data_IF_699699257839
#
_entry.id   IF_699699257839
#
_cell.length_a   1.000
_cell.length_b   1.000
_cell.length_c   1.000
_cell.angle_alpha   90.00
_cell.angle_beta   90.00
_cell.angle_gamma   90.00
#
_symmetry.space_group_name_H-M   'P 1'
#
loop_
_entity.id
_entity.type
_entity.pdbx_description
1 polymer ?
#
# COMPACT_ATOMS: atom_id res chain seq x y z
N UNK A 1 -6.89 -11.98 18.97
CA UNK A 1 -6.06 -11.18 18.27
C UNK A 1 -4.97 -10.72 19.63
N UNK A 2 -3.47 -11.89 19.45
CA UNK A 2 -2.55 -12.00 19.77
C UNK A 2 -1.18 -10.57 19.50
N UNK A 3 -1.14 -9.83 19.91
CA UNK A 3 0.46 -8.83 19.70
C UNK A 3 1.39 -9.63 20.02
N UNK A 4 1.91 -10.62 19.15
CA UNK A 4 2.83 -11.57 19.83
C UNK A 4 4.43 -10.38 20.35
N UNK A 5 5.15 -10.30 20.72
CA UNK A 5 6.56 -9.28 21.31
C UNK A 5 6.55 -8.97 22.38
N UNK A 6 6.57 -8.90 23.43
CA UNK A 6 7.35 -8.62 24.47
C UNK A 6 8.98 -8.63 24.27
N UNK A 7 8.84 -7.88 23.66
CA UNK A 7 10.57 -6.90 23.73
C UNK A 7 11.09 -7.65 25.24
N UNK A 8 11.82 -8.76 25.47
CA UNK A 8 12.72 -8.46 26.35
C UNK A 8 14.01 -8.17 26.30
N UNK A 9 14.25 -7.60 27.13
CA UNK A 9 15.65 -6.79 27.50
C UNK A 9 16.90 -7.74 26.91
N UNK A 10 16.36 -8.79 27.16
CA UNK A 10 17.57 -9.78 26.37
C UNK A 10 17.40 -9.65 25.00
N UNK A 11 16.87 -9.42 24.18
CA UNK A 11 16.20 -9.13 22.89
C UNK A 11 17.79 -7.50 22.47
N UNK A 12 17.19 -6.66 23.68
CA UNK A 12 18.04 -5.42 23.73
C UNK A 12 20.02 -6.00 23.64
N UNK A 13 19.74 -6.28 24.62
CA UNK A 13 21.06 -7.14 24.92
C UNK A 13 22.00 -7.75 24.08
N UNK A 14 21.31 -8.29 23.41
CA UNK A 14 22.15 -8.79 22.28
C UNK A 14 22.56 -8.66 20.99
N UNK A 15 22.12 -7.34 20.73
CA UNK A 15 21.86 -7.09 20.31
C UNK A 15 23.33 -5.70 20.34
N UNK A 16 23.30 -5.18 21.78
CA UNK A 16 24.38 -4.49 22.32
C UNK A 16 25.67 -5.02 22.28
N UNK A 17 25.74 -6.59 22.71
CA UNK A 17 27.08 -7.42 23.08
C UNK A 17 27.05 -7.82 21.92
N UNK A 18 26.94 -7.47 20.36
CA UNK A 18 27.16 -7.55 18.89
C UNK A 18 28.30 -6.24 19.08
N UNK A 19 28.40 -5.10 20.05
CA UNK A 19 29.05 -3.63 19.71
C UNK A 19 30.16 -4.24 20.58
N UNK A 20 30.52 -4.74 21.74
CA UNK A 20 31.44 -4.59 22.67
C UNK A 20 32.61 -5.17 22.53
N UNK A 21 32.66 -6.34 21.23
CA UNK A 21 33.74 -7.35 20.77
C UNK A 21 34.66 -6.87 20.09
N UNK A 22 35.08 -5.70 19.49
CA UNK A 22 35.86 -5.81 18.29
C UNK A 22 36.17 -4.07 18.35
N UNK A 23 36.91 -3.90 19.16
CA UNK A 23 38.41 -2.74 19.43
C UNK A 23 39.80 -3.14 18.77
N UNK A 24 40.00 -4.91 18.75
CA UNK A 24 41.54 -5.13 18.61
C UNK A 24 41.52 -6.17 17.22
N UNK A 25 42.56 -6.28 16.17
CA UNK A 25 42.86 -7.44 15.35
C UNK A 25 41.92 -7.31 13.80
N UNK A 26 43.00 -6.44 13.32
CA UNK A 26 42.94 -6.54 11.69
C UNK A 26 41.65 -6.99 10.53
N UNK A 27 40.74 -7.66 10.77
CA UNK A 27 39.60 -8.10 9.96
C UNK A 27 38.66 -7.37 9.46
N UNK A 28 39.29 -5.73 9.07
CA UNK A 28 38.48 -4.89 8.54
C UNK A 28 38.16 -5.06 7.02
N UNK A 29 38.11 -5.73 7.17
CA UNK A 29 37.89 -6.29 4.70
C UNK A 29 36.53 -7.19 5.10
N UNK A 30 35.97 -8.14 6.59
CA UNK A 30 34.69 -9.05 6.51
C UNK A 30 33.42 -8.36 7.22
N UNK A 31 33.72 -6.79 7.59
CA UNK A 31 32.42 -6.51 7.83
C UNK A 31 31.56 -5.58 6.64
N UNK A 32 31.85 -6.12 5.39
CA UNK A 32 31.71 -5.30 4.29
C UNK A 32 30.67 -6.21 3.13
N UNK A 33 29.33 -6.80 3.88
CA UNK A 33 28.29 -7.12 3.41
C UNK A 33 27.45 -7.02 4.18
N UNK A 34 27.06 -6.40 5.11
CA UNK A 34 25.85 -5.20 5.19
C UNK A 34 26.43 -3.91 4.92
N UNK A 35 25.60 -3.60 3.64
CA UNK A 35 25.96 -2.46 2.61
C UNK A 35 26.39 -1.31 3.34
N UNK A 36 27.74 -0.70 2.83
CA UNK A 36 28.16 0.66 3.32
C UNK A 36 27.22 1.50 4.32
N UNK A 37 25.80 1.46 4.16
CA UNK A 37 24.99 2.86 4.52
C UNK A 37 25.11 2.52 6.09
N UNK A 38 24.83 1.37 6.88
CA UNK A 38 24.82 1.21 8.40
C UNK A 38 25.07 1.02 9.33
N UNK A 39 26.60 1.37 8.63
CA UNK A 39 28.44 1.47 9.64
C UNK A 39 28.20 2.89 10.43
N UNK A 40 27.48 3.91 9.37
CA UNK A 40 27.13 5.07 10.28
C UNK A 40 26.86 5.82 11.15
N UNK A 41 25.98 4.72 11.85
CA UNK A 41 24.68 5.12 12.49
C UNK A 41 25.17 4.36 14.12
N UNK A 42 26.37 3.56 14.43
CA UNK A 42 26.21 3.42 15.60
C UNK A 42 27.02 4.06 17.07
N UNK A 43 27.27 5.24 16.87
CA UNK A 43 27.15 6.17 17.90
C UNK A 43 25.72 6.51 18.62
N UNK A 44 25.02 5.92 19.55
CA UNK A 44 24.16 6.59 20.58
C UNK A 44 22.69 6.29 20.35
N UNK A 45 21.92 5.40 19.51
CA UNK A 45 20.67 4.99 19.64
C UNK A 45 20.53 4.05 19.13
N UNK A 46 20.06 3.12 19.77
CA UNK A 46 19.48 1.31 19.18
C UNK A 46 18.18 1.61 18.47
N UNK A 47 17.15 2.60 19.13
CA UNK A 47 16.17 2.70 18.82
C UNK A 47 15.81 3.24 17.45
N UNK A 48 16.43 3.98 17.14
CA UNK A 48 17.03 4.63 15.45
C UNK A 48 17.37 3.58 14.61
N UNK A 49 17.66 2.16 14.89
CA UNK A 49 18.30 1.19 14.06
C UNK A 49 16.43 0.13 13.98
N UNK A 50 16.07 0.24 14.71
CA UNK A 50 15.36 -0.75 14.52
C UNK A 50 13.95 0.10 13.96
N UNK A 51 13.55 1.45 13.76
CA UNK A 51 13.35 2.67 12.77
C UNK A 51 13.54 2.39 11.55
N UNK A 52 14.90 2.30 11.31
CA UNK A 52 15.60 2.05 9.88
C UNK A 52 14.90 1.26 9.60
N UNK A 53 15.31 -0.49 10.05
CA UNK A 53 14.95 -1.31 9.46
C UNK A 53 13.19 -1.83 9.05
N UNK A 54 12.63 -0.76 9.92
CA UNK A 54 11.30 -1.20 10.08
C UNK A 54 11.20 -0.20 8.62
N UNK A 55 11.50 0.53 8.54
CA UNK A 55 11.57 1.87 7.47
C UNK A 55 12.03 0.98 5.61
N UNK A 56 12.52 -0.10 5.96
CA UNK A 56 13.46 -0.90 4.68
C UNK A 56 12.63 -2.06 4.54
N UNK A 57 10.92 -2.09 5.21
CA UNK A 57 10.15 -3.71 4.93
C UNK A 57 11.64 -4.54 5.31
N UNK A 58 12.37 -4.42 6.59
CA UNK A 58 13.01 -5.83 6.90
C UNK A 58 12.93 -6.09 8.43
N UNK A 59 12.83 -7.18 9.09
CA UNK A 59 13.10 -7.42 10.67
C UNK A 59 14.19 -8.41 10.57
N UNK A 60 14.54 -8.61 11.63
CA UNK A 60 15.74 -9.10 12.18
C UNK A 60 15.06 -10.92 12.60
N UNK A 61 15.30 -11.78 12.14
CA UNK A 61 14.76 -13.27 12.37
C UNK A 61 15.69 -13.91 12.91
N UNK A 62 16.86 -13.56 13.07
CA UNK A 62 18.14 -14.28 13.93
C UNK A 62 18.91 -13.22 14.21
N UNK A 63 19.24 -13.09 15.52
CA UNK A 63 20.06 -12.28 15.96
C UNK A 63 21.69 -12.34 15.17
N UNK A 64 22.71 -11.60 15.64
CA UNK A 64 23.99 -11.95 15.43
C UNK A 64 24.70 -13.08 16.24
N UNK A 65 25.64 -13.76 16.26
CA UNK A 65 26.67 -14.52 17.50
C UNK A 65 27.81 -13.85 17.01
N UNK A 66 28.85 -14.19 17.98
CA UNK A 66 30.22 -14.20 17.54
C UNK A 66 31.13 -14.26 16.34
N UNK A 67 30.41 -15.12 15.87
CA UNK A 67 30.93 -15.91 14.63
C UNK A 67 29.86 -15.75 13.60
N UNK A 68 28.83 -15.43 13.65
CA UNK A 68 27.78 -15.62 12.41
C UNK A 68 26.93 -14.37 12.25
N UNK A 69 26.65 -13.36 11.30
CA UNK A 69 26.01 -12.38 10.71
C UNK A 69 24.67 -12.25 11.14
N UNK A 70 23.43 -11.67 11.37
CA UNK A 70 22.22 -11.76 11.90
C UNK A 70 21.95 -11.76 10.23
N UNK A 71 20.85 -12.45 10.40
CA UNK A 71 19.52 -12.60 9.62
C UNK A 71 17.96 -12.00 9.23
N UNK A 72 18.25 -11.52 8.89
CA UNK A 72 17.20 -10.31 7.98
C UNK A 72 15.94 -11.24 7.34
N UNK A 73 14.48 -10.88 7.73
CA UNK A 73 13.30 -11.34 6.59
C UNK A 73 12.57 -10.08 6.43
N UNK A 74 11.84 -10.54 5.63
CA UNK A 74 10.85 -9.07 5.05
C UNK A 74 9.76 -8.81 5.88
N UNK A 75 9.61 -8.14 5.59
CA UNK A 75 8.09 -7.10 6.70
C UNK A 75 6.58 -7.84 5.80
N UNK A 76 5.46 -7.58 6.30
CA UNK A 76 4.22 -7.62 5.14
C UNK A 76 4.09 -6.79 5.04
N UNK A 77 3.59 -6.64 3.73
CA UNK A 77 3.53 -6.23 2.58
C UNK A 77 4.46 -5.29 1.75
N UNK A 78 6.11 -6.12 2.10
CA UNK A 78 6.91 -5.84 1.40
C UNK A 78 7.25 -7.36 0.65
N UNK A 79 8.32 -7.69 -0.45
CA UNK A 79 8.87 -8.52 -0.93
C UNK A 79 10.40 -8.53 -1.09
N UNK A 80 11.31 -9.53 -0.96
CA UNK A 80 12.64 -9.22 -0.76
C UNK A 80 13.01 -8.89 -2.92
N UNK A 81 13.72 -7.99 -2.36
CA UNK A 81 14.11 -7.59 -3.45
C UNK A 81 16.24 -8.31 -4.16
N UNK A 82 16.57 -7.84 -3.02
CA UNK A 82 17.85 -8.86 -2.88
C UNK A 82 17.83 -9.89 -1.88
N UNK A 83 18.64 -10.40 -2.23
CA UNK A 83 18.77 -11.71 -1.41
C UNK A 83 20.22 -11.14 -0.54
N UNK A 84 20.21 -11.47 0.77
CA UNK A 84 21.50 -11.79 1.62
C UNK A 84 22.35 -13.11 1.75
N UNK A 85 21.90 -13.44 1.48
CA UNK A 85 22.41 -15.25 1.25
C UNK A 85 20.70 -15.87 1.06
N UNK A 86 21.11 -17.65 0.98
CA UNK A 86 20.01 -18.60 0.59
C UNK A 86 18.61 -18.36 1.29
N UNK A 87 18.94 -17.78 2.59
CA UNK A 87 17.68 -17.59 3.33
C UNK A 87 17.25 -16.07 3.70
N UNK A 88 18.00 -15.18 3.70
CA UNK A 88 18.07 -13.68 4.57
C UNK A 88 17.65 -12.60 3.00
N UNK A 89 16.82 -11.81 3.22
CA UNK A 89 16.96 -10.71 2.63
C UNK A 89 17.52 -8.87 3.14
N UNK A 90 18.58 -8.97 1.80
CA UNK A 90 19.52 -7.83 2.19
C UNK A 90 18.26 -6.47 1.74
N UNK A 91 17.75 -6.59 1.30
CA UNK A 91 16.87 -4.99 0.26
C UNK A 91 15.27 -5.79 0.04
N UNK A 92 14.39 -4.93 1.33
CA UNK A 92 12.92 -5.04 0.81
C UNK A 92 12.14 -4.34 0.18
N UNK A 93 11.22 -4.06 -0.90
CA UNK A 93 10.55 -3.20 -1.41
C UNK A 93 9.45 -3.38 -1.26
N UNK A 94 8.37 -2.06 -1.13
CA UNK A 94 6.88 -2.58 -0.66
C UNK A 94 6.53 -3.72 -1.78
N UNK A 95 5.03 -4.22 -1.71
CA UNK A 95 4.23 -4.86 -2.72
C UNK A 95 3.65 -3.45 -3.67
N UNK A 96 3.77 -3.53 -5.27
CA UNK A 96 2.96 -2.87 -6.14
C UNK A 96 1.61 -2.85 -5.42
N UNK A 97 0.67 -1.70 -5.25
CA UNK A 97 -0.90 -1.14 -5.34
C UNK A 97 -1.31 -0.62 -6.63
N UNK A 98 -2.18 -2.33 -6.63
CA UNK A 98 -2.73 -2.12 -8.35
C UNK A 98 -3.36 -0.67 -8.30
N UNK A 99 -3.43 0.01 -9.60
CA UNK A 99 -3.92 0.99 -9.90
C UNK A 99 -5.36 0.85 -9.97
N UNK A 100 -6.05 2.17 -9.71
CA UNK A 100 -7.76 1.66 -10.16
C UNK A 100 -7.78 1.19 -11.15
N UNK A 101 -9.10 0.77 -11.43
CA UNK A 101 -8.82 -0.04 -13.00
C UNK A 101 -8.11 -1.73 -13.69
N UNK A 102 -7.41 -1.59 -12.54
CA UNK A 102 -6.76 -3.23 -12.19
C UNK A 102 -7.61 -4.12 -11.32
N UNK A 103 -7.10 -5.17 -11.37
CA UNK A 103 -6.98 -6.21 -9.96
C UNK A 103 -5.99 -6.55 -9.75
N UNK A 104 -5.86 -7.23 -8.10
CA UNK A 104 -4.87 -8.15 -8.04
C UNK A 104 -5.34 -9.78 -8.98
N UNK A 105 -4.14 -9.96 -9.54
CA UNK A 105 -4.25 -11.05 -9.98
C UNK A 105 -3.46 -12.27 -9.28
N UNK A 106 -2.57 -11.87 -8.68
CA UNK A 106 -1.68 -13.02 -8.02
C UNK A 106 -1.08 -11.76 -6.89
N UNK A 107 -1.14 -12.27 -5.39
CA UNK A 107 -0.70 -11.26 -4.01
C UNK A 107 0.68 -11.94 -3.95
N UNK A 108 1.32 -10.59 -3.68
CA UNK A 108 2.70 -10.48 -2.98
C UNK A 108 2.96 -11.36 -2.37
N UNK A 109 4.23 -12.22 -2.35
CA UNK A 109 4.63 -12.69 -1.23
C UNK A 109 5.62 -12.35 -0.58
N UNK A 110 6.63 -12.85 0.70
CA UNK A 110 7.99 -12.19 0.94
C UNK A 110 9.03 -12.24 0.12
N UNK A 111 8.99 -13.46 -1.00
CA UNK A 111 10.09 -13.29 -1.93
C UNK A 111 8.90 -12.57 -4.08
N UNK A 112 7.99 -12.45 -4.04
CA UNK A 112 7.63 -11.97 -4.76
C UNK A 112 6.33 -10.67 -4.53
N UNK A 113 6.63 -9.50 -5.83
CA UNK A 113 5.74 -8.29 -6.10
C UNK A 113 4.31 -9.16 -6.15
N UNK A 114 3.55 -8.05 -5.94
CA UNK A 114 1.37 -8.76 -6.02
C UNK A 114 1.32 -8.26 -7.83
N UNK A 115 0.91 -9.13 -8.52
CA UNK A 115 0.96 -9.13 -9.84
C UNK A 115 -0.92 -8.42 -10.14
N UNK A 116 -0.18 -7.42 -10.91
CA UNK A 116 -1.67 -6.27 -11.35
C UNK A 116 -2.65 -6.76 -12.67
N UNK A 117 -3.56 -6.77 -13.16
CA UNK A 117 -4.30 -7.16 -14.17
C UNK A 117 -5.04 -6.25 -14.68
N UNK A 118 -5.70 -5.86 -16.01
CA UNK A 118 -6.78 -4.55 -16.05
C UNK A 118 -7.68 -5.38 -15.77
N UNK A 119 -9.30 -4.77 -15.66
CA UNK A 119 -10.11 -4.94 -15.61
C UNK A 119 -10.89 -5.47 -17.21
N UNK A 120 -11.55 -6.32 -17.00
CA UNK A 120 -12.09 -6.27 -19.02
C UNK A 120 -13.58 -5.56 -18.96
N UNK A 121 -13.70 -5.02 -19.92
CA UNK A 121 -14.50 -4.54 -20.53
C UNK A 121 -15.70 -4.52 -19.82
N UNK A 122 -16.61 -3.95 -18.86
CA UNK A 122 -18.26 -3.71 -18.17
C UNK A 122 -17.60 -4.12 -16.90
N UNK A 123 -16.56 -4.27 -16.27
CA UNK A 123 -15.98 -4.28 -14.72
C UNK A 123 -15.28 -2.89 -14.49
N UNK A 124 -15.04 -2.76 -13.48
CA UNK A 124 -14.53 -1.35 -12.41
C UNK A 124 -14.13 -2.39 -11.41
N UNK A 125 -12.84 -1.08 -11.02
CA UNK A 125 -12.53 -1.54 -10.05
C UNK A 125 -11.77 -0.04 -9.52
N UNK A 126 -11.80 0.57 -8.33
CA UNK A 126 -12.05 1.69 -8.13
C UNK A 126 -10.39 1.73 -6.90
N UNK A 127 -10.46 0.58 -5.89
CA UNK A 127 -9.30 0.56 -5.18
C UNK A 127 -7.72 -0.40 -5.81
N UNK A 128 -8.33 -1.07 -6.94
CA UNK A 128 -7.37 -2.04 -7.53
C UNK A 128 -7.09 -3.32 -6.95
N UNK A 129 -7.83 -3.77 -6.02
CA UNK A 129 -8.00 -4.87 -5.79
C UNK A 129 -9.16 -5.88 -6.46
N UNK A 130 -10.23 -5.56 -6.97
CA UNK A 130 -11.14 -6.69 -7.39
C UNK A 130 -11.77 -5.73 -8.93
N UNK A 131 -12.22 -6.79 -9.49
CA UNK A 131 -13.04 -6.10 -10.30
C UNK A 131 -14.17 -6.35 -10.74
N UNK A 132 -14.95 -5.73 -10.03
CA UNK A 132 -16.62 -5.75 -10.00
C UNK A 132 -17.27 -5.25 -10.93
N UNK A 133 -18.47 -6.13 -11.26
CA UNK A 133 -19.56 -5.64 -12.48
C UNK A 133 -19.77 -4.36 -12.77
N UNK A 134 -20.21 -3.69 -13.50
CA UNK A 134 -20.86 -2.44 -13.73
C UNK A 134 -22.35 -2.37 -13.12
N UNK A 135 -22.69 -1.65 -12.67
CA UNK A 135 -24.35 -1.31 -12.58
C UNK A 135 -25.38 -1.24 -13.59
N UNK A 136 -26.07 -2.06 -13.35
CA UNK A 136 -27.22 -2.07 -14.19
C UNK A 136 -28.09 -1.09 -13.62
N UNK A 137 -28.50 -0.24 -14.54
CA UNK A 137 -30.12 0.67 -14.72
C UNK A 137 -31.28 -0.14 -14.65
N UNK A 138 -31.99 0.06 -13.76
CA UNK A 138 -33.09 -0.12 -13.87
C UNK A 138 -33.76 0.24 -15.14
N UNK A 139 -35.36 0.03 -15.47
CA UNK A 139 -35.88 0.38 -16.83
C UNK A 139 -36.49 2.18 -16.45
N UNK A 140 -36.73 1.96 -14.97
CA UNK A 140 -37.06 3.72 -14.69
C UNK A 140 -35.88 4.72 -14.48
N UNK A 141 -34.60 4.36 -14.37
CA UNK A 141 -33.63 5.05 -14.53
C UNK A 141 -33.00 5.32 -16.00
N UNK A 142 -31.72 6.08 -16.03
CA UNK A 142 -31.18 6.23 -16.93
C UNK A 142 -29.78 6.60 -16.73
N UNK A 143 -28.49 5.98 -17.34
CA UNK A 143 -27.08 6.49 -16.72
C UNK A 143 -27.02 7.56 -17.46
N UNK A 144 -26.66 8.06 -15.98
CA UNK A 144 -26.61 9.90 -16.06
C UNK A 144 -24.72 10.32 -16.02
N UNK A 145 -24.62 8.74 -15.53
CA UNK A 145 -22.76 8.95 -16.24
C UNK A 145 -22.14 7.62 -16.44
N UNK A 146 -21.28 7.36 -17.62
CA UNK A 146 -20.69 6.37 -17.96
C UNK A 146 -20.08 5.85 -16.92
N UNK A 147 -19.65 4.41 -17.14
CA UNK A 147 -19.06 3.77 -16.20
C UNK A 147 -17.60 3.96 -17.03
N UNK A 148 -16.28 3.37 -16.43
CA UNK A 148 -15.27 3.29 -17.01
C UNK A 148 -14.21 2.10 -16.13
N UNK A 149 -12.94 1.79 -16.69
CA UNK A 149 -12.23 0.95 -15.92
C UNK A 149 -11.71 1.55 -13.91
N UNK A 150 -11.68 2.54 -13.49
CA UNK A 150 -12.20 2.98 -12.42
C UNK A 150 -13.37 3.85 -11.59
N UNK A 151 -13.99 3.57 -12.64
CA UNK A 151 -15.37 3.80 -12.03
C UNK A 151 -16.79 3.21 -12.24
N UNK A 152 -18.22 2.91 -11.50
CA UNK A 152 -19.07 2.37 -11.76
C UNK A 152 -20.05 3.50 -12.67
N UNK A 153 -20.69 2.54 -13.17
CA UNK A 153 -22.38 3.52 -14.27
C UNK A 153 -22.82 3.85 -13.12
N UNK A 154 -23.40 5.37 -13.02
CA UNK A 154 -24.34 6.29 -12.20
C UNK A 154 -25.84 6.52 -12.60
N UNK A 155 -26.25 5.82 -11.84
CA UNK A 155 -27.85 5.34 -12.28
C UNK A 155 -28.39 6.65 -11.45
N UNK A 156 -29.78 7.42 -12.56
CA UNK A 156 -30.42 8.14 -11.79
C UNK A 156 -31.67 8.44 -12.53
N UNK A 157 -32.73 9.23 -11.80
CA UNK A 157 -33.86 8.76 -12.29
C UNK A 157 -34.23 9.97 -13.39
N UNK A 158 -34.84 10.16 -14.64
CA UNK A 158 -34.94 11.24 -15.13
C UNK A 158 -35.73 12.54 -14.35
N UNK A 159 -34.89 13.19 -14.14
CA UNK A 159 -35.27 14.13 -13.24
C UNK A 159 -36.81 15.38 -13.91
N UNK A 160 -37.93 14.86 -13.31
CA UNK A 160 -39.02 16.21 -14.44
C UNK A 160 -39.06 17.16 -13.40
N UNK A 161 -37.70 18.17 -13.24
CA UNK A 161 -37.64 19.02 -12.67
C UNK A 161 -38.79 19.98 -14.01
N UNK A 162 -38.08 19.88 -14.98
CA UNK A 162 -39.08 20.58 -16.33
C UNK A 162 -39.99 20.35 -16.15
N UNK A 163 -40.74 19.63 -15.30
CA UNK A 163 -42.27 19.46 -15.75
C UNK A 163 -42.52 20.47 -14.20
N UNK A 164 -42.32 20.87 -13.35
CA UNK A 164 -42.36 22.09 -12.02
C UNK A 164 -42.31 23.70 -12.97
N UNK A 165 -41.28 23.55 -13.61
CA UNK A 165 -41.11 24.88 -14.36
C UNK A 165 -41.90 25.54 -14.62
N UNK A 166 -42.34 24.54 -16.36
CA UNK A 166 -42.97 25.06 -17.47
C UNK A 166 -44.29 25.40 -16.97
N UNK A 167 -45.47 25.26 -15.89
CA UNK A 167 -46.89 25.90 -15.27
C UNK A 167 -46.36 26.98 -14.73
N UNK A 168 -45.57 27.21 -13.80
CA UNK A 168 -44.86 28.34 -13.52
C UNK A 168 -44.49 29.79 -13.88
N UNK A 169 -43.75 29.17 -15.18
CA UNK A 169 -43.46 30.14 -16.06
C UNK A 169 -44.80 30.48 -17.11
N UNK A 170 -45.04 29.65 -17.32
CA UNK A 170 -46.83 30.20 -18.23
C UNK A 170 -47.51 31.01 -16.99
N UNK A 171 -47.71 30.69 -16.15
CA UNK A 171 -48.66 31.73 -14.73
C UNK A 171 -48.07 32.79 -14.90
N UNK A 172 -46.46 33.22 -15.12
CA UNK A 172 -45.95 34.47 -14.51
C UNK A 172 -46.19 35.04 -15.77
N UNK A 173 -46.01 34.57 -17.09
CA UNK A 173 -46.59 35.53 -18.16
C UNK A 173 -47.68 35.73 -18.59
N UNK A 174 -48.64 34.95 -18.17
CA UNK A 174 -49.85 35.05 -18.63
C UNK A 174 -50.40 36.48 -17.01
N UNK A 175 -49.76 36.20 -16.08
CA UNK A 175 -50.27 37.52 -15.53
C UNK A 175 -49.50 39.01 -15.87
N UNK A 176 -48.28 38.79 -16.33
CA UNK A 176 -47.82 40.11 -16.84
C UNK A 176 -48.47 40.55 -18.27
N UNK A 177 -49.03 39.90 -18.75
CA UNK A 177 -49.97 40.02 -19.66
C UNK A 177 -51.27 40.69 -19.31
N UNK A 178 -51.78 40.74 -18.84
CA UNK A 178 -52.84 41.26 -17.96
C UNK A 178 -52.81 42.23 -16.94
N UNK A 179 -51.21 42.66 -16.29
CA UNK A 179 -51.43 44.10 -16.05
C UNK A 179 -50.61 45.21 -16.64
N UNK A 180 -50.41 44.21 -18.11
CA UNK A 180 -50.08 45.63 -19.18
C UNK A 180 -50.50 46.23 -20.37
N UNK A 181 -51.41 45.30 -19.88
CA UNK A 181 -52.86 45.66 -21.52
C UNK A 181 -53.86 46.35 -20.47
#
# INVERSE_FOLDING_TARGET
MSLPFSLSLDFIQSLLSCSQLSITSSHYFRYLRLNKTYKYMFNNNIMTMFLFLLGQGLFARQECTTTTDAVCDVLSGFFCKTLADDTGCSLAEKHTHCEPGQRIKEAGTSRTDTVCELCQPGYFSQDGVNCTAWTICSETQRKVKAGNTSSDVVCGTASRQHYCYIPVLLLLTLVGLVITG
#
